data_IF_082038626463
#
_entry.id   IF_082038626463
#
_cell.length_a   1.000
_cell.length_b   1.000
_cell.length_c   1.000
_cell.angle_alpha   90.00
_cell.angle_beta   90.00
_cell.angle_gamma   90.00
#
_symmetry.space_group_name_H-M   'P 1'
#
loop_
_entity.id
_entity.type
_entity.pdbx_description
1 polymer ?
#
# COMPACT_ATOMS: atom_id res chain seq x y z
N UNK A 1 9.32 16.41 12.45
CA UNK A 1 8.07 16.34 12.83
C UNK A 1 8.26 14.91 12.70
N UNK A 2 7.65 14.29 14.16
CA UNK A 2 7.51 12.89 14.58
C UNK A 2 6.34 12.06 14.21
N UNK A 3 5.96 12.04 12.67
CA UNK A 3 4.56 11.51 12.39
C UNK A 3 5.15 9.90 12.10
N UNK A 4 4.69 9.03 12.81
CA UNK A 4 4.89 7.84 12.29
C UNK A 4 3.37 6.98 11.71
N UNK A 5 3.54 7.06 10.53
CA UNK A 5 2.26 6.32 9.90
C UNK A 5 1.59 5.01 10.55
N UNK A 6 2.54 4.10 11.25
CA UNK A 6 2.08 3.46 12.11
C UNK A 6 0.45 3.18 13.25
N UNK A 7 0.94 4.34 14.02
CA UNK A 7 -0.32 4.72 14.56
C UNK A 7 -1.94 5.10 13.89
N UNK A 8 -1.32 5.29 12.50
CA UNK A 8 -2.75 5.99 11.83
C UNK A 8 -2.74 4.69 10.26
N UNK A 9 -2.02 3.48 10.42
CA UNK A 9 -2.04 2.88 9.33
C UNK A 9 -3.59 1.50 9.27
N UNK A 10 -4.15 1.76 8.48
CA UNK A 10 -5.63 1.01 8.09
C UNK A 10 -6.63 1.64 8.24
N UNK A 11 -6.68 3.23 9.02
CA UNK A 11 -7.97 3.78 8.97
C UNK A 11 -8.64 4.26 7.88
N UNK A 12 -10.03 4.99 7.88
CA UNK A 12 -10.81 5.58 6.81
C UNK A 12 -9.84 6.01 5.95
N UNK A 13 -8.74 6.92 6.19
CA UNK A 13 -8.54 7.76 4.93
C UNK A 13 -7.32 6.43 4.16
N UNK A 14 -6.80 6.01 4.49
CA UNK A 14 -5.93 5.03 4.14
C UNK A 14 -6.64 3.96 3.21
N UNK A 15 -8.23 3.42 3.95
CA UNK A 15 -9.01 2.42 2.76
C UNK A 15 -9.10 3.17 2.07
N UNK A 16 -9.75 4.61 2.13
CA UNK A 16 -9.93 5.67 0.71
C UNK A 16 -9.27 5.72 0.21
N UNK A 17 -7.86 5.96 0.09
CA UNK A 17 -7.26 5.93 -0.69
C UNK A 17 -6.18 4.89 -1.48
N UNK A 18 -5.81 4.09 -0.70
CA UNK A 18 -5.86 2.52 -1.23
C UNK A 18 -6.97 1.80 -2.23
N UNK A 19 -8.06 2.12 -1.93
CA UNK A 19 -9.15 1.67 -2.94
C UNK A 19 -8.87 2.31 -4.61
N UNK A 20 -8.94 3.85 -4.05
CA UNK A 20 -8.48 4.72 -5.23
C UNK A 20 -7.28 4.21 -6.20
N UNK A 21 -6.07 3.53 -5.14
CA UNK A 21 -5.28 3.38 -5.86
C UNK A 21 -5.06 1.93 -6.77
N UNK A 22 -5.74 1.46 -6.35
CA UNK A 22 -5.98 -0.16 -6.76
C UNK A 22 -6.69 0.16 -7.88
N UNK A 23 -7.88 0.90 -7.92
CA UNK A 23 -8.75 1.06 -8.83
C UNK A 23 -7.74 1.56 -10.01
N UNK A 24 -7.14 2.84 -9.95
CA UNK A 24 -5.76 2.95 -10.93
C UNK A 24 -5.12 2.50 -11.21
N UNK A 25 -4.17 1.05 -10.26
CA UNK A 25 -3.87 0.43 -11.25
C UNK A 25 -4.66 -0.47 -12.16
N UNK A 26 -5.97 -0.62 -11.70
CA UNK A 26 -6.63 -2.08 -12.31
C UNK A 26 -6.98 -1.14 -13.67
N UNK A 27 -7.04 0.31 -14.07
CA UNK A 27 -7.49 0.93 -15.07
C UNK A 27 -6.19 0.93 -15.97
N UNK A 28 -4.88 1.26 -15.24
CA UNK A 28 -4.21 1.14 -16.29
C UNK A 28 -3.85 -0.41 -16.46
N UNK A 29 -3.95 -1.22 -16.69
CA UNK A 29 -4.14 -2.34 -16.90
C UNK A 29 -4.65 -2.91 -18.15
N UNK A 30 -5.66 -1.79 -18.42
CA UNK A 30 -6.31 -1.88 -19.54
C UNK A 30 -5.65 -2.09 -21.00
N UNK A 31 -4.38 -1.52 -20.54
CA UNK A 31 -3.57 -1.44 -21.64
C UNK A 31 -2.26 -2.55 -21.55
N UNK A 32 -1.63 -2.74 -22.89
CA UNK A 32 -0.53 -3.85 -22.77
C UNK A 32 0.94 -3.21 -22.18
N UNK A 33 0.96 -1.90 -22.72
CA UNK A 33 2.10 -0.55 -22.27
C UNK A 33 2.21 -0.73 -20.83
N UNK A 34 3.47 -1.36 -20.31
CA UNK A 34 4.13 -1.01 -18.98
C UNK A 34 4.02 -0.12 -18.83
N UNK A 35 3.92 0.19 -17.51
CA UNK A 35 3.96 1.52 -16.56
C UNK A 35 4.56 1.27 -15.28
N UNK A 36 5.19 2.20 -14.41
CA UNK A 36 5.80 2.69 -13.14
C UNK A 36 5.05 3.01 -12.13
N UNK A 37 4.90 2.95 -11.12
CA UNK A 37 4.23 3.46 -9.97
C UNK A 37 5.41 4.19 -8.93
N UNK A 38 5.20 5.36 -8.65
CA UNK A 38 6.44 6.01 -8.25
C UNK A 38 5.54 6.92 -6.61
N UNK A 39 5.77 5.78 -5.83
CA UNK A 39 5.46 6.24 -4.43
C UNK A 39 6.19 7.19 -3.64
N UNK A 40 6.12 8.38 -3.89
CA UNK A 40 6.55 9.35 -2.76
C UNK A 40 6.94 9.46 -1.21
N UNK A 41 6.07 9.02 -1.00
CA UNK A 41 6.04 8.27 0.60
C UNK A 41 5.93 6.90 0.91
N UNK A 42 6.22 6.02 0.70
CA UNK A 42 6.16 4.59 0.96
C UNK A 42 5.76 3.76 2.23
N UNK A 43 6.42 4.48 3.70
CA UNK A 43 6.19 4.17 4.43
C UNK A 43 7.12 2.72 4.61
N UNK A 44 6.33 2.06 6.25
CA UNK A 44 7.07 0.79 6.38
C UNK A 44 6.64 -0.66 5.55
N UNK A 45 5.66 -0.10 4.19
CA UNK A 45 5.05 -1.17 3.41
C UNK A 45 4.35 -1.91 3.75
N UNK A 46 4.90 -2.82 5.23
CA UNK A 46 3.71 -3.46 5.73
C UNK A 46 3.83 -3.31 7.11
N UNK A 47 2.46 -2.90 7.85
CA UNK A 47 1.83 -2.86 9.11
C UNK A 47 1.66 -3.64 9.92
N UNK A 48 1.99 -3.57 10.73
CA UNK A 48 1.80 -4.99 12.17
C UNK A 48 0.34 -4.10 12.98
N UNK A 49 -0.53 -4.36 12.49
CA UNK A 49 -2.03 -4.04 13.69
C UNK A 49 -2.23 -4.39 15.08
N UNK A 50 -1.47 -5.44 15.07
CA UNK A 50 -1.01 -5.75 16.43
C UNK A 50 -0.11 -5.16 17.43
N UNK A 51 0.84 -3.90 16.93
CA UNK A 51 1.95 -3.70 16.99
C UNK A 51 1.50 -2.04 18.34
N UNK A 52 1.87 -2.24 19.36
CA UNK A 52 1.91 -1.31 20.26
C UNK A 52 1.01 0.32 19.69
N UNK A 53 2.08 0.54 18.98
CA UNK A 53 1.37 1.77 18.07
C UNK A 53 0.03 1.43 17.68
N UNK A 54 -0.26 0.60 16.65
CA UNK A 54 -1.48 0.57 16.13
C UNK A 54 -2.80 0.20 17.05
N UNK A 55 -2.41 -0.43 18.07
CA UNK A 55 -3.38 -0.90 19.07
C UNK A 55 -3.77 0.78 19.80
N UNK A 56 -2.60 1.54 20.24
CA UNK A 56 -3.11 3.01 20.93
C UNK A 56 -3.63 3.92 20.31
N UNK A 57 -4.29 3.47 19.18
CA UNK A 57 -5.30 4.43 18.82
C UNK A 57 -6.13 3.63 17.91
N UNK A 58 -5.92 2.12 17.83
CA UNK A 58 -6.95 1.45 17.16
C UNK A 58 -8.00 2.25 16.04
N UNK A 59 -7.25 2.99 15.18
CA UNK A 59 -8.32 3.56 13.74
C UNK A 59 -8.30 2.58 12.83
N UNK A 60 -7.80 1.45 12.92
CA UNK A 60 -7.78 0.33 12.10
C UNK A 60 -9.37 -0.64 12.36
N UNK A 61 -9.77 -0.63 13.82
CA UNK A 61 -10.99 -1.19 13.67
C UNK A 61 -12.24 -0.20 12.90
N UNK A 62 -11.98 1.09 12.82
CA UNK A 62 -13.13 2.05 11.98
C UNK A 62 -13.11 2.11 10.83
N UNK A 63 -11.08 1.52 9.96
CA UNK A 63 -10.91 1.83 9.07
C UNK A 63 -11.37 0.40 8.22
N UNK A 64 -9.88 -0.18 8.10
CA UNK A 64 -10.47 -1.99 7.39
C UNK A 64 -11.13 -2.80 7.79
N UNK A 65 -10.81 -3.00 9.33
CA UNK A 65 -11.22 -3.92 10.32
C UNK A 65 -13.68 -3.94 9.63
N UNK A 66 -13.65 -2.67 9.73
CA UNK A 66 -14.96 -2.67 9.27
C UNK A 66 -15.57 -3.37 8.03
N UNK A 67 -14.64 -2.08 6.85
CA UNK A 67 -14.38 -2.77 5.73
C UNK A 67 -14.46 -4.69 5.21
N UNK A 68 -13.84 -4.93 5.82
CA UNK A 68 -13.84 -6.81 5.99
C UNK A 68 -14.73 -7.39 6.34
N UNK A 69 -15.17 -7.14 7.76
CA UNK A 69 -17.06 -6.96 8.47
C UNK A 69 -17.91 -7.21 7.21
N UNK A 70 -17.71 -6.10 6.72
CA UNK A 70 -19.25 -5.58 5.67
C UNK A 70 -18.73 -6.18 4.47
N UNK A 71 -17.79 -6.52 4.17
CA UNK A 71 -17.01 -7.07 2.57
C UNK A 71 -18.67 -8.24 2.06
N UNK A 72 -18.37 -8.72 2.86
CA UNK A 72 -19.59 -10.12 2.58
C UNK A 72 -20.63 -9.94 2.41
N UNK A 73 -21.15 -8.47 3.19
CA UNK A 73 -22.87 -8.07 2.37
C UNK A 73 -23.26 -7.11 1.92
N UNK A 74 -21.80 -6.33 1.24
CA UNK A 74 -22.01 -5.71 0.20
C UNK A 74 -22.62 -5.78 -1.16
N UNK A 75 -23.00 -4.95 -1.52
CA UNK A 75 -23.40 -4.84 -3.10
C UNK A 75 -22.53 -5.53 -4.08
N UNK A 76 -23.01 -6.26 -5.31
CA UNK A 76 -21.91 -7.07 -6.47
C UNK A 76 -21.21 -6.30 -6.92
N UNK A 77 -21.57 -5.24 -7.13
CA UNK A 77 -21.21 -3.85 -7.89
C UNK A 77 -19.93 -3.05 -6.87
N UNK A 78 -20.41 -2.79 -5.76
CA UNK A 78 -19.27 -2.28 -4.93
C UNK A 78 -18.40 -3.24 -4.78
N UNK A 79 -18.74 -4.54 -4.63
CA UNK A 79 -17.85 -5.56 -4.27
C UNK A 79 -16.00 -5.75 -5.74
N UNK A 80 -17.24 -5.31 -6.98
CA UNK A 80 -16.32 -5.63 -7.88
C UNK A 80 -15.25 -4.24 -8.02
N UNK A 81 -15.93 -3.50 -7.62
CA UNK A 81 -14.81 -2.18 -7.51
C UNK A 81 -13.78 -2.27 -6.40
N UNK A 82 -14.01 -2.64 -5.52
CA UNK A 82 -12.92 -2.92 -4.20
C UNK A 82 -12.49 -4.19 -4.06
N UNK A 83 -12.66 -5.24 -4.74
CA UNK A 83 -11.76 -6.43 -4.97
C UNK A 83 -10.39 -6.54 -5.18
N UNK A 84 -9.93 -5.44 -5.76
CA UNK A 84 -8.44 -5.92 -5.89
C UNK A 84 -8.00 -5.00 -4.87
N UNK A 85 -8.30 -4.16 -4.32
CA UNK A 85 -7.81 -3.57 -2.83
C UNK A 85 -7.90 -4.77 -2.15
N UNK A 86 -9.23 -5.28 -1.80
CA UNK A 86 -9.25 -6.31 -0.47
C UNK A 86 -8.87 -7.85 -1.19
N UNK A 87 -8.16 -7.90 -1.98
CA UNK A 87 -7.38 -8.98 -2.52
C UNK A 87 -5.91 -8.85 -2.01
N UNK A 88 -5.79 -7.84 -1.69
CA UNK A 88 -3.99 -7.18 -1.36
C UNK A 88 -3.95 -7.34 0.10
N UNK A 89 -5.36 -6.67 0.47
CA UNK A 89 -5.27 -7.01 1.93
C UNK A 89 -5.47 -8.41 2.66
N UNK A 90 -6.07 -8.89 1.64
CA UNK A 90 -6.22 -10.72 2.16
C UNK A 90 -5.13 -11.01 2.12
N UNK A 91 -4.30 -11.40 0.84
CA UNK A 91 -2.86 -11.60 0.38
C UNK A 91 -1.71 -11.26 1.88
N UNK A 92 -2.52 -10.45 2.59
CA UNK A 92 -1.41 -9.99 3.65
C UNK A 92 -1.62 -10.64 4.96
N UNK A 93 -2.74 -11.90 5.07
CA UNK A 93 -3.42 -11.82 5.94
C UNK A 93 -3.18 -13.25 5.53
N UNK A 94 -3.04 -14.21 5.51
CA UNK A 94 -3.17 -15.95 5.01
C UNK A 94 -3.67 -16.58 5.95
N UNK A 95 -3.45 -16.69 7.31
CA UNK A 95 -4.35 -16.99 8.25
C UNK A 95 -5.58 -16.46 8.48
N UNK A 96 -6.49 -15.51 8.01
CA UNK A 96 -6.95 -15.32 7.96
C UNK A 96 -6.73 -13.95 9.11
N UNK A 97 -8.36 -13.51 9.39
CA UNK A 97 -8.21 -11.99 10.41
C UNK A 97 -7.74 -11.29 9.31
N UNK A 98 -7.37 -9.61 10.38
CA UNK A 98 -6.69 -8.95 10.03
C UNK A 98 -5.74 -8.53 11.15
N UNK A 99 -4.26 -8.51 11.13
CA UNK A 99 -3.44 -8.57 11.74
C UNK A 99 -2.12 -7.38 11.12
N UNK A 100 -2.15 -7.70 9.67
CA UNK A 100 -1.28 -7.04 9.00
C UNK A 100 -2.17 -6.17 7.74
N UNK A 101 -1.51 -4.54 7.37
CA UNK A 101 -2.18 -4.08 6.75
C UNK A 101 -1.22 -3.33 5.87
N UNK A 102 -1.47 -3.80 4.28
CA UNK A 102 -0.46 -3.60 3.56
C UNK A 102 -0.63 -1.89 2.86
N UNK A 103 0.38 -0.98 2.94
CA UNK A 103 0.73 0.32 2.61
C UNK A 103 0.73 0.30 0.84
N UNK A 104 0.68 1.35 0.47
CA UNK A 104 0.61 1.69 -0.89
C UNK A 104 1.43 1.15 -1.78
N UNK A 105 3.08 0.76 -1.21
CA UNK A 105 3.97 0.35 -2.03
C UNK A 105 3.32 -1.57 -1.96
N UNK A 106 3.07 -1.98 -0.86
CA UNK A 106 2.70 -3.18 -1.02
C UNK A 106 1.60 -3.77 -1.48
N UNK A 107 0.70 -2.84 -1.71
CA UNK A 107 -0.77 -2.56 -2.76
C UNK A 107 -0.46 -2.89 -4.19
N UNK A 108 0.26 -1.76 -4.61
CA UNK A 108 1.11 -1.54 -5.95
C UNK A 108 1.53 -2.95 -6.14
N UNK A 109 2.10 -2.79 -5.61
CA UNK A 109 3.08 -4.65 -6.12
C UNK A 109 2.43 -5.95 -6.04
N UNK A 110 1.03 -6.34 -5.59
CA UNK A 110 0.55 -7.29 -5.53
C UNK A 110 -0.37 -7.28 -6.70
N UNK A 111 -0.68 -6.24 -7.21
CA UNK A 111 -1.44 -5.90 -8.58
C UNK A 111 -0.62 -5.43 -9.30
N UNK A 112 0.37 -5.60 -9.46
CA UNK A 112 1.72 -5.68 -10.78
C UNK A 112 1.67 -7.01 -11.73
N UNK A 113 1.28 -6.37 -12.98
CA UNK A 113 2.04 -7.57 -14.17
C UNK A 113 3.54 -7.36 -13.74
N UNK A 114 3.81 -8.61 -14.65
CA UNK A 114 5.61 -8.68 -15.29
C UNK A 114 6.27 -7.52 -15.47
N UNK A 115 5.95 -6.61 -15.82
CA UNK A 115 6.39 -5.56 -17.03
C UNK A 115 6.13 -4.30 -16.41
N UNK A 116 5.05 -4.31 -15.17
CA UNK A 116 5.12 -3.29 -14.20
C UNK A 116 6.06 -3.13 -13.42
N UNK A 117 6.50 -1.61 -12.94
CA UNK A 117 7.90 -1.27 -11.63
C UNK A 117 7.36 -0.44 -11.00
N UNK A 118 8.05 -0.63 -9.26
CA UNK A 118 7.54 0.53 -8.37
C UNK A 118 8.89 1.06 -7.72
N UNK A 119 8.64 2.36 -7.71
CA UNK A 119 10.05 2.83 -7.15
C UNK A 119 9.23 3.70 -5.78
N UNK A 120 9.57 3.33 -4.86
CA UNK A 120 9.13 3.51 -3.51
C UNK A 120 10.39 4.67 -2.77
N UNK A 121 9.98 5.77 -2.55
CA UNK A 121 10.80 6.79 -1.75
C UNK A 121 9.93 6.72 -0.13
N UNK A 122 11.46 6.40 0.86
CA UNK A 122 10.71 6.97 2.27
C UNK A 122 12.03 7.61 2.69
N UNK A 123 12.39 8.50 3.06
CA UNK A 123 12.61 9.56 3.92
C UNK A 123 13.43 9.05 5.09
N UNK A 124 12.17 8.32 5.97
CA UNK A 124 12.84 8.04 7.67
C UNK A 124 13.62 6.51 7.73
N UNK A 125 14.40 7.05 8.12
CA UNK A 125 15.75 5.95 8.62
C UNK A 125 15.55 4.56 8.38
N UNK A 126 14.23 4.58 9.96
CA UNK A 126 14.12 3.12 10.65
C UNK A 126 12.76 2.29 9.48
N UNK A 127 12.22 3.45 9.02
CA UNK A 127 10.92 2.77 8.11
C UNK A 127 11.36 2.73 6.40
N UNK A 128 12.83 3.27 6.20
CA UNK A 128 13.13 2.80 5.08
C UNK A 128 13.83 1.55 4.81
N UNK A 129 14.89 1.24 6.11
CA UNK A 129 15.58 0.24 6.51
C UNK A 129 14.38 -1.36 6.47
N UNK A 130 13.25 -1.39 7.22
CA UNK A 130 12.25 -2.13 7.07
C UNK A 130 11.28 -2.12 5.73
N UNK A 131 11.50 -1.11 5.51
CA UNK A 131 10.31 -1.13 3.67
C UNK A 131 11.90 -1.74 2.72
N UNK A 132 12.76 -1.31 2.81
CA UNK A 132 13.99 -2.21 1.66
C UNK A 132 14.11 -3.57 1.83
N UNK A 133 13.98 -4.34 3.48
CA UNK A 133 14.29 -5.61 3.61
C UNK A 133 13.01 -6.66 2.73
N UNK A 134 11.77 -5.85 2.88
CA UNK A 134 10.43 -6.37 2.49
C UNK A 134 10.42 -6.40 0.76
N UNK A 135 11.27 -5.71 0.34
CA UNK A 135 11.84 -5.81 -1.22
C UNK A 135 12.99 -6.11 -1.92
N UNK A 136 13.51 -6.67 -0.58
CA UNK A 136 14.99 -7.57 -1.39
C UNK A 136 14.82 -8.57 -2.21
N UNK A 137 16.02 -8.44 -3.15
CA UNK A 137 15.31 -9.46 -4.14
C UNK A 137 14.68 -9.22 -5.17
N UNK A 138 13.20 -8.51 -5.24
CA UNK A 138 12.41 -8.13 -5.91
C UNK A 138 13.01 -6.96 -6.87
N UNK A 139 12.81 -7.47 -8.20
CA UNK A 139 13.54 -6.90 -9.67
C UNK A 139 12.16 -6.00 -10.02
N UNK A 140 11.00 -5.92 -9.47
CA UNK A 140 9.59 -5.34 -10.35
C UNK A 140 9.94 -4.11 -9.02
N UNK A 141 10.30 -3.79 -7.84
CA UNK A 141 10.64 -2.94 -6.97
C UNK A 141 11.98 -2.56 -6.62
N UNK A 142 12.12 -1.09 -6.60
CA UNK A 142 13.02 -0.45 -6.58
C UNK A 142 12.84 0.90 -5.08
N UNK A 143 13.16 0.41 -4.13
CA UNK A 143 13.44 1.52 -2.42
C UNK A 143 14.59 1.92 -2.94
N UNK A 144 14.61 3.44 -2.41
CA UNK A 144 15.05 4.25 -2.26
C UNK A 144 15.42 5.49 -0.87
N UNK A 145 16.34 5.47 -0.42
CA UNK A 145 16.17 6.60 0.53
C UNK A 145 16.60 7.87 0.11
N UNK A 146 15.45 8.96 0.05
CA UNK A 146 15.38 10.29 -0.54
C UNK A 146 13.91 10.36 -0.55
N UNK A 147 13.75 11.77 -0.12
CA UNK A 147 13.13 13.26 0.36
C UNK A 147 12.13 12.68 -1.29
N UNK A 148 11.17 12.33 -0.66
CA UNK A 148 9.98 11.97 -1.89
C UNK A 148 9.42 13.57 -2.64
N UNK A 149 9.85 15.33 -2.27
CA UNK A 149 9.36 15.79 -3.01
C UNK A 149 10.61 16.35 -4.19
N UNK A 150 12.31 15.84 -3.32
CA UNK A 150 13.24 15.68 -4.35
C UNK A 150 12.99 14.80 -5.73
N UNK A 151 12.33 13.56 -4.73
CA UNK A 151 12.36 12.41 -5.69
C UNK A 151 11.50 12.86 -7.11
N UNK A 152 10.48 13.36 -6.98
CA UNK A 152 9.54 13.80 -7.76
C UNK A 152 10.60 14.21 -9.12
N UNK A 153 11.02 14.91 -8.84
CA UNK A 153 11.81 16.45 -9.78
C UNK A 153 13.20 15.27 -10.68
N UNK A 154 13.44 13.81 -9.83
CA UNK A 154 14.12 13.06 -10.62
C UNK A 154 13.77 11.78 -11.86
N UNK A 155 12.58 12.13 -11.10
CA UNK A 155 11.44 10.65 -12.00
C UNK A 155 10.57 11.32 -13.01
N UNK A 156 10.20 12.75 -13.22
CA UNK A 156 9.27 13.02 -13.85
C UNK A 156 10.14 14.44 -15.06
N UNK A 157 9.51 14.34 -16.15
CA UNK A 157 9.10 12.86 -16.58
C UNK A 157 9.90 11.50 -16.98
N UNK A 158 9.19 10.75 -17.06
CA UNK A 158 9.69 9.53 -17.19
C UNK A 158 10.82 9.41 -18.72
N UNK A 159 12.18 9.17 -18.44
CA UNK A 159 13.11 9.59 -19.10
C UNK A 159 12.77 8.09 -20.34
#
# INVERSE_FOLDING_TARGET
MNYRHIFHAGNFADVFKHIVLARIIAYMQNKDAAFRVLDTHAGLGLYDLSSDQAQKTGEWKTGIGKVMEAADRAPADVLALISPYLDAVRSSNPEGGITQYPGSPMIARHLFRKQDRLTALELHPEDFDVLHAQFEGDVQARVTKLDGWLGIKSHLPPK
#
